data_IF_974538361023
#
_entry.id   IF_974538361023
#
_cell.length_a   1.000
_cell.length_b   1.000
_cell.length_c   1.000
_cell.angle_alpha   90.00
_cell.angle_beta   90.00
_cell.angle_gamma   90.00
#
_symmetry.space_group_name_H-M   'P 1'
#
loop_
_entity.id
_entity.type
_entity.pdbx_description
1 polymer ?
#
# COMPACT_ATOMS: atom_id res chain seq x y z
N UNK A 1 16.04 -4.18 1.67
CA UNK A 1 15.00 -4.57 2.06
C UNK A 1 13.58 -3.82 2.04
N UNK A 2 12.07 -3.92 1.82
CA UNK A 2 11.03 -2.95 1.51
C UNK A 2 10.38 -4.07 2.06
N UNK A 3 9.31 -2.73 3.02
CA UNK A 3 8.31 -2.69 3.87
C UNK A 3 7.08 -2.36 2.74
N UNK A 4 6.09 -2.92 2.41
CA UNK A 4 4.94 -2.81 2.16
C UNK A 4 3.48 -2.85 3.09
N UNK A 5 3.09 -1.83 3.43
CA UNK A 5 2.23 -1.46 4.09
C UNK A 5 0.56 -0.88 3.43
N UNK A 6 -0.32 -1.70 3.31
CA UNK A 6 -1.71 -0.97 3.62
C UNK A 6 -2.45 -0.43 4.92
N UNK A 7 -3.08 0.37 4.76
CA UNK A 7 -3.60 1.14 6.21
C UNK A 7 -5.06 1.61 4.99
N UNK A 8 -6.24 1.42 6.25
CA UNK A 8 -7.02 2.31 6.31
C UNK A 8 -7.53 3.56 6.11
N UNK A 9 -8.89 4.12 5.94
CA UNK A 9 -9.31 5.32 6.08
C UNK A 9 -9.21 5.81 7.55
N UNK A 10 -9.08 4.98 8.68
CA UNK A 10 -8.83 5.52 10.05
C UNK A 10 -7.39 5.57 10.66
N UNK A 11 -6.25 5.02 9.44
CA UNK A 11 -5.07 4.55 10.05
C UNK A 11 -4.50 3.52 10.36
N UNK A 12 -6.07 2.21 10.68
CA UNK A 12 -5.20 0.61 11.24
C UNK A 12 -4.74 0.14 9.98
N UNK A 13 -3.65 -0.93 10.27
CA UNK A 13 -2.63 -1.46 9.25
C UNK A 13 -3.92 -2.56 9.01
N UNK A 14 -4.16 -2.74 7.79
CA UNK A 14 -4.87 -3.90 7.56
C UNK A 14 -4.55 -5.02 7.12
N UNK A 15 -3.03 -4.69 6.14
CA UNK A 15 -1.96 -5.58 5.60
C UNK A 15 -0.74 -5.32 5.19
N UNK A 16 0.51 -6.14 5.57
CA UNK A 16 2.16 -5.97 5.47
C UNK A 16 2.21 -7.05 4.82
N UNK A 17 3.60 -6.51 3.45
CA UNK A 17 4.15 -7.51 2.78
C UNK A 17 5.67 -6.98 2.94
N UNK A 18 6.62 -7.80 2.79
CA UNK A 18 8.30 -7.79 3.13
C UNK A 18 8.47 -8.51 1.78
N UNK A 19 8.85 -7.87 0.91
CA UNK A 19 10.03 -7.82 -0.37
C UNK A 19 11.68 -7.56 -0.56
N UNK A 20 11.85 -8.33 -1.13
CA UNK A 20 13.36 -8.16 -1.71
C UNK A 20 13.44 -6.62 -2.15
N UNK A 21 12.71 -6.45 -3.37
CA UNK A 21 12.07 -5.50 -4.56
C UNK A 21 11.24 -4.73 -4.32
N UNK A 22 11.34 -3.18 -4.84
CA UNK A 22 10.18 -2.17 -4.74
C UNK A 22 9.82 -3.03 -6.61
N UNK A 23 8.84 -3.52 -6.95
CA UNK A 23 8.15 -3.94 -7.99
C UNK A 23 6.73 -3.86 -7.92
N UNK A 24 6.49 -4.39 -9.24
CA UNK A 24 4.63 -4.64 -9.68
C UNK A 24 4.85 -5.72 -9.37
N UNK A 25 5.47 -6.79 -9.13
CA UNK A 25 4.82 -8.05 -8.54
C UNK A 25 4.64 -8.05 -7.10
N UNK A 26 5.41 -7.22 -6.48
CA UNK A 26 5.48 -6.93 -5.16
C UNK A 26 3.67 -6.12 -5.32
N UNK A 27 3.86 -4.99 -5.36
CA UNK A 27 2.67 -3.99 -5.16
C UNK A 27 1.40 -5.11 -6.13
N UNK A 28 0.97 -5.74 -6.88
CA UNK A 28 0.16 -6.39 -7.15
C UNK A 28 -0.26 -7.56 -6.32
N UNK A 29 0.79 -8.47 -5.48
CA UNK A 29 0.77 -9.55 -4.32
C UNK A 29 -0.22 -8.82 -3.31
N UNK A 30 0.35 -7.69 -2.55
CA UNK A 30 -0.07 -7.27 -1.86
C UNK A 30 -1.40 -6.68 -1.98
N UNK A 31 -2.01 -6.00 -3.51
CA UNK A 31 -3.07 -5.69 -3.66
C UNK A 31 -4.22 -6.65 -3.43
N UNK A 32 -3.91 -7.69 -4.17
CA UNK A 32 -4.67 -9.07 -4.61
C UNK A 32 -5.13 -9.33 -3.03
N UNK A 33 -3.99 -9.78 -1.95
CA UNK A 33 -4.16 -9.99 -0.44
C UNK A 33 -4.89 -9.21 0.16
N UNK A 34 -5.03 -8.00 -0.22
CA UNK A 34 -5.58 -6.69 0.33
C UNK A 34 -7.48 -7.00 0.14
N UNK A 35 -8.00 -6.86 -1.17
CA UNK A 35 -9.13 -7.23 -1.67
C UNK A 35 -9.44 -8.41 -1.57
N UNK A 36 -8.75 -9.51 -1.25
CA UNK A 36 -9.12 -10.77 -1.12
C UNK A 36 -9.60 -10.84 0.29
N UNK A 37 -8.79 -10.21 1.37
CA UNK A 37 -8.82 -10.47 2.56
C UNK A 37 -10.07 -9.59 3.44
N UNK A 38 -10.21 -7.96 2.58
CA UNK A 38 -11.38 -6.99 2.97
C UNK A 38 -13.01 -7.29 2.49
N UNK A 39 -12.75 -7.98 1.50
CA UNK A 39 -14.10 -8.69 0.77
C UNK A 39 -15.02 -7.70 -0.15
N UNK A 40 -14.37 -6.28 -0.05
CA UNK A 40 -14.78 -5.33 -0.71
C UNK A 40 -13.77 -4.31 -1.32
N UNK A 41 -14.61 -3.55 -2.63
CA UNK A 41 -13.66 -3.20 -3.33
C UNK A 41 -13.57 -1.57 -3.16
N UNK A 42 -12.31 -1.09 -2.38
CA UNK A 42 -12.29 0.27 -1.91
C UNK A 42 -13.08 1.44 -3.30
N UNK A 43 -13.49 2.25 -2.67
CA UNK A 43 -13.91 3.75 -3.61
C UNK A 43 -12.24 4.61 -3.74
N UNK A 44 -11.05 4.51 -3.20
CA UNK A 44 -9.98 5.31 -3.42
C UNK A 44 -8.71 4.35 -2.79
N UNK A 45 -7.85 4.19 -4.04
CA UNK A 45 -6.95 3.49 -3.63
C UNK A 45 -5.59 4.49 -3.44
N UNK A 46 -5.19 4.59 -2.22
CA UNK A 46 -4.28 6.28 -2.21
C UNK A 46 -2.48 5.27 -2.46
N UNK A 47 -1.63 5.72 -2.72
CA UNK A 47 -0.63 5.37 -2.67
C UNK A 47 0.49 6.21 -3.06
N UNK A 48 1.89 6.01 -2.64
CA UNK A 48 3.12 6.99 -3.73
C UNK A 48 3.41 6.90 -4.84
N UNK A 49 4.35 7.83 -5.31
CA UNK A 49 3.86 8.13 -6.70
C UNK A 49 4.56 6.65 -7.45
N UNK A 50 5.01 6.10 -7.19
CA UNK A 50 5.77 4.87 -7.65
C UNK A 50 4.89 4.54 -9.05
N UNK A 51 5.59 4.18 -10.08
CA UNK A 51 4.67 3.42 -11.11
C UNK A 51 4.47 2.18 -11.14
N UNK A 52 5.26 1.32 -9.94
CA UNK A 52 4.37 -0.04 -10.13
C UNK A 52 3.17 -0.19 -9.52
N UNK A 53 2.51 0.64 -8.45
CA UNK A 53 1.09 0.75 -8.45
C UNK A 53 0.26 1.30 -9.70
N UNK A 54 0.22 2.27 -10.11
CA UNK A 54 -0.29 1.84 -11.23
C UNK A 54 -0.31 1.25 -12.52
N UNK A 55 0.69 0.68 -12.61
CA UNK A 55 0.95 -0.76 -14.02
C UNK A 55 -0.07 -2.12 -12.76
N UNK A 56 0.48 -2.35 -11.58
CA UNK A 56 -0.52 -3.16 -10.64
C UNK A 56 -1.83 -3.18 -10.74
N UNK A 57 -2.50 -1.85 -10.72
CA UNK A 57 -3.86 -1.43 -10.15
C UNK A 57 -4.49 -1.66 -12.15
N UNK A 58 -4.00 -0.92 -12.90
CA UNK A 58 -4.06 -1.40 -14.63
C UNK A 58 -4.50 -2.76 -14.29
N UNK A 59 -3.31 -3.75 -14.23
CA UNK A 59 -3.92 -5.29 -14.07
C UNK A 59 -5.08 -5.76 -13.31
N UNK A 60 -5.48 -5.05 -12.37
CA UNK A 60 -6.48 -5.67 -11.63
C UNK A 60 -7.83 -4.26 -12.10
N UNK A 61 -7.97 -3.92 -12.76
CA UNK A 61 -9.44 -2.79 -13.39
C UNK A 61 -9.82 -1.72 -12.54
N UNK A 62 -8.38 -1.69 -11.26
CA UNK A 62 -8.78 -0.39 -10.64
C UNK A 62 -8.51 1.29 -10.75
N UNK A 63 -7.70 1.37 -12.11
CA UNK A 63 -7.08 2.41 -12.59
C UNK A 63 -7.48 3.42 -11.73
N UNK A 64 -8.96 3.99 -12.38
CA UNK A 64 -10.01 5.30 -11.96
C UNK A 64 -9.81 5.64 -10.44
N UNK A 65 -9.60 4.24 -9.69
CA UNK A 65 -9.35 4.35 -8.15
C UNK A 65 -8.10 5.19 -7.60
N UNK A 66 -7.52 4.93 -8.65
CA UNK A 66 -5.76 5.79 -8.22
C UNK A 66 -5.57 6.73 -8.10
N UNK A 67 -5.25 6.85 -6.57
CA UNK A 67 -4.88 8.45 -6.36
C UNK A 67 -3.76 8.38 -6.03
N UNK A 68 -2.74 9.55 -6.18
CA UNK A 68 -0.65 9.53 -6.13
C UNK A 68 -0.80 10.72 -5.91
N UNK A 69 -2.09 11.43 -5.66
CA UNK A 69 -1.62 13.07 -5.58
C UNK A 69 -1.24 13.86 -4.06
N UNK A 70 -1.03 14.83 -3.72
CA UNK A 70 -0.71 15.71 -2.97
C UNK A 70 0.02 15.05 -2.00
N UNK A 71 -0.05 14.77 0.02
CA UNK A 71 1.01 14.06 0.75
C UNK A 71 -0.70 13.14 1.46
N UNK A 72 -1.11 12.86 1.01
CA UNK A 72 -2.57 11.39 1.14
C UNK A 72 -1.74 10.30 1.17
N UNK A 73 -0.86 10.08 1.02
CA UNK A 73 -0.27 8.73 1.66
C UNK A 73 0.50 8.84 3.19
N UNK A 74 0.70 9.96 3.58
CA UNK A 74 0.70 10.37 5.10
C UNK A 74 0.20 9.51 5.86
N UNK A 75 -0.88 9.11 5.89
CA UNK A 75 -1.29 8.51 6.77
C UNK A 75 -0.64 6.91 6.46
N UNK A 76 -0.64 6.58 5.65
CA UNK A 76 0.24 5.40 5.33
C UNK A 76 1.73 5.52 5.57
N UNK A 77 2.30 6.60 5.87
CA UNK A 77 3.70 6.54 6.55
C UNK A 77 3.81 7.10 8.23
N UNK A 78 2.62 7.93 8.34
CA UNK A 78 2.56 8.27 9.82
C UNK A 78 2.12 7.35 10.93
N UNK A 79 0.99 6.12 10.25
CA UNK A 79 0.81 5.28 11.28
C UNK A 79 1.64 4.09 11.93
N UNK A 80 2.76 5.19 12.53
CA UNK A 80 4.15 4.31 13.45
C UNK A 80 3.98 4.72 14.24
N UNK A 81 3.13 4.01 15.30
CA UNK A 81 3.86 3.61 16.90
C UNK A 81 4.45 3.03 16.87
N UNK A 82 5.67 2.47 17.87
CA UNK A 82 6.88 3.12 18.11
C UNK A 82 7.70 1.97 17.13
N UNK A 83 7.65 1.43 16.59
CA UNK A 83 8.70 0.19 15.26
C UNK A 83 9.27 1.15 15.11
N UNK A 84 10.28 2.13 15.32
CA UNK A 84 11.29 3.28 14.84
C UNK A 84 12.44 3.21 15.96
N UNK A 85 12.23 2.48 17.23
CA UNK A 85 12.83 2.31 18.04
C UNK A 85 14.01 0.92 17.86
N UNK A 86 13.61 0.07 16.73
CA UNK A 86 14.37 -1.13 16.68
C UNK A 86 15.23 -1.39 15.37
N UNK A 87 15.24 -0.31 14.29
CA UNK A 87 16.20 -0.55 13.07
C UNK A 87 17.03 0.30 12.83
N UNK A 88 17.30 0.88 14.61
CA UNK A 88 18.72 1.64 14.78
C UNK A 88 19.18 0.77 16.13
N UNK A 89 19.87 -0.66 15.95
CA UNK A 89 20.70 -1.59 16.25
C UNK A 89 21.43 -2.34 15.86
#
# INVERSE_FOLDING_TARGET
MYLWRAVDGEGEVLDILVQSKRNKKAALKLMRKLLKKQGIVPDTIVTDKLPSYGAALKDLGLSERHDFGGRKNNRAENSHPPVRQRERR
#
